data_IF_819094443875
#
_entry.id   IF_819094443875
#
_cell.length_a   1.000
_cell.length_b   1.000
_cell.length_c   1.000
_cell.angle_alpha   90.00
_cell.angle_beta   90.00
_cell.angle_gamma   90.00
#
_symmetry.space_group_name_H-M   'P 1'
#
loop_
_entity.id
_entity.type
_entity.pdbx_description
1 polymer ?
#
# COMPACT_ATOMS: atom_id res chain seq x y z
N UNK A 1 -33.38 -3.35 24.20
CA UNK A 1 -31.84 -2.81 24.04
C UNK A 1 -32.14 -3.24 22.48
N UNK A 2 -31.57 -2.26 21.58
CA UNK A 2 -31.34 -2.61 20.02
C UNK A 2 -29.96 -2.68 20.04
N UNK A 3 -29.82 -4.42 19.49
CA UNK A 3 -28.44 -5.00 19.23
C UNK A 3 -28.07 -3.84 18.07
N UNK A 4 -27.42 -3.54 18.01
CA UNK A 4 -26.10 -2.76 17.30
C UNK A 4 -25.71 -3.87 16.01
N UNK A 5 -25.82 -3.75 15.05
CA UNK A 5 -25.57 -4.71 13.91
C UNK A 5 -24.04 -4.36 13.86
N UNK A 6 -22.74 -5.10 14.82
CA UNK A 6 -21.72 -4.91 14.74
C UNK A 6 -21.18 -5.44 13.62
N UNK A 7 -21.87 -6.58 13.29
CA UNK A 7 -21.40 -7.56 11.86
C UNK A 7 -20.73 -6.78 10.64
N UNK A 8 -21.59 -5.48 10.23
CA UNK A 8 -21.46 -4.84 9.33
C UNK A 8 -20.17 -4.31 9.06
N UNK A 9 -19.81 -3.81 10.26
CA UNK A 9 -18.58 -2.87 10.03
C UNK A 9 -16.80 -3.86 10.07
N UNK A 10 -17.11 -5.34 9.74
CA UNK A 10 -16.46 -6.30 9.97
C UNK A 10 -16.20 -7.46 8.91
N UNK A 11 -17.51 -7.11 7.86
CA UNK A 11 -17.72 -8.06 7.05
C UNK A 11 -17.01 -7.20 5.53
N UNK A 12 -16.36 -8.14 4.91
CA UNK A 12 -16.31 -7.64 3.32
C UNK A 12 -17.04 -8.01 2.54
N UNK A 13 -16.98 -6.65 1.24
CA UNK A 13 -17.80 -7.22 0.59
C UNK A 13 -17.99 -8.96 0.10
N UNK A 14 -19.45 -9.08 -0.30
CA UNK A 14 -19.27 -10.85 -0.45
C UNK A 14 -19.14 -11.53 0.43
N UNK A 15 -18.92 -11.30 1.98
CA UNK A 15 -18.90 -12.08 3.09
C UNK A 15 -19.57 -13.21 2.64
N UNK A 16 -20.82 -13.51 2.22
CA UNK A 16 -22.51 -14.05 2.20
C UNK A 16 -21.79 -15.61 0.98
N UNK A 17 -20.96 -15.37 0.01
CA UNK A 17 -19.69 -16.20 -0.41
C UNK A 17 -18.54 -16.45 0.21
N UNK A 18 -18.65 -16.65 1.87
CA UNK A 18 -17.66 -17.49 2.58
C UNK A 18 -18.08 -18.04 3.50
N UNK A 19 -17.32 -19.24 3.58
CA UNK A 19 -17.68 -20.43 4.69
C UNK A 19 -16.26 -20.51 5.66
N UNK A 20 -16.45 -20.72 7.05
CA UNK A 20 -15.46 -21.10 7.94
C UNK A 20 -14.23 -21.94 7.27
N UNK A 21 -14.24 -22.69 6.19
CA UNK A 21 -13.33 -23.50 5.62
C UNK A 21 -12.43 -23.04 4.27
N UNK A 22 -13.66 -21.88 3.55
CA UNK A 22 -12.88 -21.62 2.28
C UNK A 22 -13.66 -20.15 2.44
N UNK A 23 -12.92 -18.84 1.84
CA UNK A 23 -13.37 -17.59 1.22
C UNK A 23 -12.82 -17.38 0.00
N UNK A 24 -14.14 -17.12 -1.27
CA UNK A 24 -13.28 -16.66 -2.56
C UNK A 24 -12.77 -15.38 -2.45
N UNK A 25 -12.87 -14.27 -1.71
CA UNK A 25 -12.35 -13.42 -1.55
C UNK A 25 -10.46 -13.32 -1.65
N UNK A 26 -10.49 -14.26 -0.22
CA UNK A 26 -8.66 -14.46 0.09
C UNK A 26 -8.59 -15.63 -1.12
N UNK A 27 -8.92 -16.15 -1.39
CA UNK A 27 -8.58 -17.15 -2.73
C UNK A 27 -8.44 -16.32 -3.99
N UNK A 28 -8.79 -15.39 -4.51
CA UNK A 28 -8.94 -14.13 -5.37
C UNK A 28 -7.42 -14.35 -6.09
N UNK A 29 -7.68 -14.37 -7.38
CA UNK A 29 -6.57 -14.14 -7.91
C UNK A 29 -5.68 -12.76 -8.32
N UNK A 30 -5.24 -11.89 -7.09
CA UNK A 30 -5.30 -10.62 -7.02
C UNK A 30 -4.64 -10.05 -8.97
N UNK A 31 -3.41 -11.13 -9.80
CA UNK A 31 -3.40 -10.36 -10.51
C UNK A 31 -4.23 -10.10 -11.74
N UNK A 32 -5.06 -11.00 -12.05
CA UNK A 32 -6.79 -10.79 -12.58
C UNK A 32 -7.59 -9.51 -12.20
N UNK A 33 -7.27 -8.78 -10.72
CA UNK A 33 -7.98 -7.94 -10.18
C UNK A 33 -7.52 -6.54 -10.89
N UNK A 34 -8.59 -5.82 -11.56
CA UNK A 34 -9.08 -4.41 -12.21
C UNK A 34 -8.48 -3.51 -10.72
N UNK A 35 -7.72 -2.58 -11.03
CA UNK A 35 -6.94 -1.59 -10.48
C UNK A 35 -8.71 -0.88 -9.65
N UNK A 36 -8.35 -0.48 -8.24
CA UNK A 36 -9.39 -0.07 -7.53
C UNK A 36 -9.71 1.68 -8.06
N UNK A 37 -10.60 2.55 -8.34
CA UNK A 37 -10.90 3.80 -8.29
C UNK A 37 -10.99 4.12 -6.88
N UNK A 38 -10.64 5.04 -6.74
CA UNK A 38 -10.87 5.76 -5.77
C UNK A 38 -12.04 7.38 -5.91
N UNK A 39 -12.32 7.53 -7.00
CA UNK A 39 -12.68 8.70 -8.08
C UNK A 39 -14.37 7.72 -8.55
N UNK A 40 -15.50 8.88 -8.62
CA UNK A 40 -16.54 8.36 -9.60
C UNK A 40 -16.44 7.84 -10.89
N UNK A 41 -15.54 8.28 -11.42
CA UNK A 41 -15.62 8.10 -13.17
C UNK A 41 -14.71 6.74 -13.49
N UNK A 42 -15.16 5.72 -13.88
CA UNK A 42 -14.84 4.40 -14.27
C UNK A 42 -13.35 4.49 -15.40
N UNK A 43 -13.69 5.99 -15.98
CA UNK A 43 -12.62 6.53 -17.00
C UNK A 43 -11.30 7.56 -16.72
N UNK A 44 -11.16 7.24 -15.76
CA UNK A 44 -9.61 7.88 -14.84
C UNK A 44 -8.75 7.71 -15.46
N UNK A 45 -7.43 8.69 -15.78
CA UNK A 45 -6.32 8.96 -16.64
C UNK A 45 -5.37 7.70 -16.11
N UNK A 46 -4.52 6.59 -17.00
CA UNK A 46 -3.43 5.92 -16.02
C UNK A 46 -2.29 6.93 -16.21
N UNK A 47 -1.85 6.99 -15.16
CA UNK A 47 -0.69 7.36 -14.68
C UNK A 47 0.60 6.60 -15.08
N UNK A 48 1.44 7.22 -15.90
CA UNK A 48 2.78 6.20 -15.88
C UNK A 48 4.32 7.14 -15.27
N UNK A 49 4.35 6.86 -14.61
CA UNK A 49 5.45 6.47 -13.97
C UNK A 49 6.89 6.56 -14.61
N UNK A 50 7.68 7.33 -13.83
CA UNK A 50 8.91 6.98 -14.81
C UNK A 50 10.08 6.52 -14.34
N UNK A 51 9.78 5.17 -14.69
CA UNK A 51 10.11 3.88 -13.98
C UNK A 51 11.61 3.52 -14.49
N UNK A 52 12.12 4.16 -15.75
CA UNK A 52 13.70 4.49 -16.06
C UNK A 52 14.56 5.24 -14.80
N UNK A 53 13.90 6.09 -14.43
CA UNK A 53 14.83 6.82 -13.28
C UNK A 53 14.75 6.29 -11.56
N UNK A 54 13.24 5.53 -11.71
CA UNK A 54 13.84 4.77 -10.21
C UNK A 54 14.67 3.42 -10.52
N UNK A 55 14.12 2.67 -11.50
CA UNK A 55 15.29 1.89 -11.31
C UNK A 55 16.89 1.91 -11.32
N UNK A 56 17.35 3.30 -12.21
CA UNK A 56 18.29 3.63 -11.64
C UNK A 56 18.81 3.78 -10.42
N UNK A 57 17.89 4.77 -9.65
CA UNK A 57 18.47 4.93 -8.16
C UNK A 57 18.58 3.78 -7.15
N UNK A 58 17.50 2.90 -7.91
CA UNK A 58 17.67 1.61 -6.91
C UNK A 58 18.89 1.00 -7.35
N UNK A 59 19.33 0.73 -7.87
CA UNK A 59 20.44 -0.51 -8.79
C UNK A 59 22.02 0.47 -8.68
N UNK A 60 22.04 1.93 -8.42
CA UNK A 60 22.90 2.57 -8.43
C UNK A 60 23.06 2.61 -6.22
N UNK A 61 22.05 2.51 -5.96
CA UNK A 61 21.95 2.32 -4.39
C UNK A 61 22.68 1.27 -4.06
N UNK A 62 21.41 0.28 -4.39
CA UNK A 62 22.07 -1.00 -4.42
C UNK A 62 23.47 -1.37 -4.41
N UNK A 63 24.45 -0.82 -5.09
CA UNK A 63 25.99 -1.06 -5.47
C UNK A 63 26.63 -0.40 -3.99
N UNK A 64 26.12 0.06 -3.63
CA UNK A 64 26.65 0.74 -2.37
C UNK A 64 26.68 -0.08 -0.93
N UNK A 65 28.25 -0.21 -0.21
CA UNK A 65 28.11 -1.09 0.46
C UNK A 65 27.56 -1.08 1.77
N UNK A 66 27.08 0.33 2.57
CA UNK A 66 26.18 0.22 2.95
C UNK A 66 24.77 1.47 2.19
N UNK A 67 23.87 0.67 2.24
CA UNK A 67 22.72 1.65 1.50
C UNK A 67 22.29 2.55 3.11
N UNK A 68 21.68 4.01 2.68
CA UNK A 68 21.55 4.69 3.69
C UNK A 68 19.80 4.35 3.97
N UNK A 69 19.64 4.53 5.46
CA UNK A 69 18.28 4.24 6.06
C UNK A 69 17.27 4.86 5.32
N UNK A 70 16.28 4.67 4.89
CA UNK A 70 15.52 5.03 3.74
C UNK A 70 14.90 4.45 3.13
N UNK A 71 13.93 5.25 2.20
CA UNK A 71 13.06 4.42 0.96
C UNK A 71 13.61 5.26 -0.41
N UNK A 72 13.18 4.94 -1.71
CA UNK A 72 13.07 5.31 -2.27
C UNK A 72 11.51 5.44 -3.07
N UNK A 73 10.48 6.81 -2.54
CA UNK A 73 9.68 7.14 -2.53
C UNK A 73 9.02 8.17 -4.01
N UNK A 74 7.45 8.01 -4.14
CA UNK A 74 6.60 8.49 -5.37
C UNK A 74 6.10 10.11 -4.25
N UNK A 75 6.26 11.45 -5.04
CA UNK A 75 6.06 12.66 -4.89
C UNK A 75 4.66 12.67 -4.25
N UNK A 76 4.01 13.40 -3.31
CA UNK A 76 2.77 13.43 -3.09
C UNK A 76 2.54 14.97 -3.66
N UNK A 77 3.22 15.48 -3.99
CA UNK A 77 3.16 17.00 -4.84
C UNK A 77 2.84 16.69 -6.62
N UNK A 78 1.80 16.52 -7.05
CA UNK A 78 1.60 15.98 -8.09
C UNK A 78 1.41 17.53 -8.88
N UNK A 79 1.60 19.05 -8.47
CA UNK A 79 1.34 20.19 -9.25
C UNK A 79 2.98 20.21 -10.37
N UNK A 80 4.15 19.56 -9.78
CA UNK A 80 5.15 18.86 -10.47
C UNK A 80 5.56 17.26 -11.24
N UNK A 81 6.39 17.21 -11.69
CA UNK A 81 6.93 16.75 -12.63
C UNK A 81 7.03 15.25 -11.92
N UNK A 82 5.90 14.30 -11.71
CA UNK A 82 6.93 12.94 -10.73
C UNK A 82 7.47 12.38 -10.85
N UNK A 83 8.58 12.51 -10.28
CA UNK A 83 9.90 12.01 -9.76
C UNK A 83 10.33 11.37 -8.95
N UNK A 84 10.94 9.91 -8.90
CA UNK A 84 10.92 9.57 -7.65
C UNK A 84 12.03 10.15 -6.88
N UNK A 85 12.33 10.30 -5.64
CA UNK A 85 13.42 10.11 -4.60
C UNK A 85 14.23 9.38 -3.79
N UNK A 86 14.61 9.78 -2.96
CA UNK A 86 15.72 9.10 -1.98
C UNK A 86 14.67 9.54 -0.54
N UNK A 87 14.00 9.49 0.37
CA UNK A 87 13.26 9.85 1.11
C UNK A 87 13.86 8.95 2.23
N UNK A 88 14.97 9.89 3.83
CA UNK A 88 15.28 9.27 4.58
C UNK A 88 14.53 8.98 5.56
N UNK A 89 14.87 8.03 6.79
CA UNK A 89 14.33 7.31 7.58
C UNK A 89 13.16 8.78 8.13
N UNK A 90 12.10 8.32 8.57
CA UNK A 90 11.22 8.86 8.74
C UNK A 90 10.58 9.86 8.45
N UNK A 91 10.94 9.91 6.98
CA UNK A 91 10.82 11.71 6.17
C UNK A 91 9.27 10.95 5.39
N UNK A 92 8.88 9.92 4.68
CA UNK A 92 7.56 9.35 4.30
C UNK A 92 6.89 8.54 4.95
N UNK A 93 5.77 8.14 4.41
CA UNK A 93 4.99 6.98 4.45
C UNK A 93 4.52 5.64 3.76
N UNK A 94 4.74 4.73 4.57
CA UNK A 94 4.81 3.22 3.54
C UNK A 94 3.13 3.15 3.73
N UNK A 95 2.58 2.97 2.37
CA UNK A 95 1.27 2.30 2.12
C UNK A 95 1.76 0.53 2.54
N UNK A 96 0.56 0.53 3.18
CA UNK A 96 0.32 -1.19 3.48
C UNK A 96 -1.54 -1.61 2.92
N UNK A 97 -1.26 -2.36 2.04
CA UNK A 97 -2.81 -2.51 1.70
C UNK A 97 -3.05 -4.44 1.07
N UNK A 98 -3.88 -4.69 0.49
CA UNK A 98 -4.47 -5.96 -0.20
C UNK A 98 -4.62 -5.95 -1.66
N UNK A 99 -3.76 -6.65 -2.45
CA UNK A 99 -3.47 -6.41 -3.95
C UNK A 99 -5.13 -6.78 -4.48
N UNK A 100 -5.65 -8.36 -3.82
CA UNK A 100 -7.52 -8.05 -3.85
C UNK A 100 -8.24 -7.20 -3.81
N UNK A 101 -7.56 -6.08 -3.11
CA UNK A 101 -9.59 -4.83 -3.29
C UNK A 101 -8.55 -4.39 -4.83
N UNK A 102 -7.62 -4.62 -6.09
CA UNK A 102 -7.47 -3.74 -7.00
C UNK A 102 -6.39 -2.66 -6.57
N UNK A 103 -5.61 -2.82 -5.55
CA UNK A 103 -4.55 -2.23 -4.83
C UNK A 103 -3.12 -2.15 -5.58
N UNK A 104 -3.44 -3.43 -5.90
CA UNK A 104 -2.19 -3.83 -6.91
C UNK A 104 -2.32 -2.88 -8.45
N UNK A 105 -1.04 -4.01 -9.48
CA UNK A 105 -1.22 -3.48 -10.81
C UNK A 105 -1.47 -4.31 -11.64
N UNK A 106 -2.10 -5.43 -10.71
CA UNK A 106 -3.35 -6.14 -11.87
C UNK A 106 -2.22 -6.95 -12.98
N UNK A 107 -3.02 -7.12 -14.31
CA UNK A 107 -2.12 -7.02 -15.80
C UNK A 107 -0.91 -5.67 -16.37
N UNK A 108 -1.20 -5.27 -15.78
CA UNK A 108 -0.67 -3.42 -16.38
C UNK A 108 0.70 -4.34 -16.21
N UNK A 109 1.17 -3.05 -17.01
CA UNK A 109 3.09 -2.63 -16.78
C UNK A 109 3.17 -2.24 -15.90
N UNK A 110 4.25 -2.46 -14.85
CA UNK A 110 5.18 -2.07 -13.78
C UNK A 110 4.99 -0.16 -14.28
N UNK A 111 4.94 0.42 -13.14
CA UNK A 111 4.46 2.01 -13.38
C UNK A 111 3.70 2.94 -14.46
N UNK A 112 2.81 2.13 -14.17
CA UNK A 112 1.11 2.39 -14.71
C UNK A 112 0.09 2.22 -13.71
N UNK A 113 -0.37 3.07 -13.31
CA UNK A 113 -1.73 2.96 -12.52
C UNK A 113 -2.40 4.30 -12.72
N UNK A 114 -3.98 3.99 -12.17
CA UNK A 114 -4.90 4.71 -12.26
C UNK A 114 -4.34 6.14 -11.42
N UNK A 115 -4.76 6.83 -12.12
CA UNK A 115 -4.01 8.48 -11.24
C UNK A 115 -4.98 8.44 -10.07
N UNK A 116 -6.24 8.49 -10.23
CA UNK A 116 -7.02 8.69 -8.82
C UNK A 116 -6.36 8.05 -7.72
N UNK A 117 -6.17 6.45 -7.92
CA UNK A 117 -5.17 6.16 -6.87
C UNK A 117 -4.18 6.32 -6.19
N UNK A 118 -3.45 6.72 -7.34
CA UNK A 118 -1.92 7.45 -6.62
C UNK A 118 -2.50 8.73 -5.86
N UNK A 119 -3.60 9.59 -6.79
CA UNK A 119 -3.39 10.88 -5.65
C UNK A 119 -4.20 10.55 -4.57
N UNK A 120 -5.29 9.18 -4.34
CA UNK A 120 -6.04 9.31 -2.80
C UNK A 120 -4.61 8.91 -2.39
N UNK A 121 -3.67 7.93 -2.20
CA UNK A 121 -2.44 7.93 -1.05
C UNK A 121 -1.66 9.36 -1.42
N UNK A 122 -1.17 10.38 -2.40
CA UNK A 122 -0.94 11.65 -2.34
C UNK A 122 -1.26 12.01 -1.38
N UNK A 123 -2.75 11.98 -1.44
CA UNK A 123 -3.40 13.56 -0.42
C UNK A 123 -3.68 13.24 0.91
N UNK A 124 -3.72 11.79 0.92
CA UNK A 124 -3.69 10.91 2.38
C UNK A 124 -1.99 11.49 2.76
N UNK A 125 -1.12 10.92 3.02
CA UNK A 125 0.15 11.03 2.82
C UNK A 125 0.28 13.05 3.30
N UNK A 126 0.08 13.14 1.92
CA UNK A 126 0.42 15.13 2.27
C UNK A 126 -0.08 15.47 3.64
N UNK A 127 -1.63 15.11 3.29
CA UNK A 127 -2.66 15.49 4.89
C UNK A 127 -1.69 15.45 6.08
N UNK A 128 -0.79 14.14 6.15
CA UNK A 128 0.26 14.03 7.31
C UNK A 128 0.93 14.96 7.38
N UNK A 129 1.61 15.81 6.06
CA UNK A 129 2.88 16.71 6.05
C UNK A 129 3.82 15.67 5.60
N UNK A 130 3.71 15.00 4.93
CA UNK A 130 4.84 13.92 4.22
C UNK A 130 4.82 14.40 3.08
N UNK A 131 6.12 14.52 1.78
CA UNK A 131 6.40 15.18 0.41
C UNK A 131 6.67 13.79 -0.09
N UNK A 132 6.39 12.21 0.30
CA UNK A 132 6.61 11.26 -0.55
C UNK A 132 5.72 9.61 0.26
N UNK A 133 5.62 8.94 -0.36
CA UNK A 133 4.98 7.84 -0.05
C UNK A 133 5.83 6.44 -0.48
N UNK A 134 5.73 5.32 0.07
CA UNK A 134 6.14 4.75 -0.60
C UNK A 134 4.95 3.06 -0.62
N UNK A 135 4.81 2.80 -2.17
CA UNK A 135 3.27 1.76 -2.08
C UNK A 135 4.39 0.46 -2.81
N UNK A 136 4.35 -0.84 -2.52
CA UNK A 136 5.02 -1.63 -2.62
C UNK A 136 4.81 -2.38 -4.44
N UNK A 137 3.21 -1.40 -5.43
CA UNK A 137 3.04 -2.12 -6.09
C UNK A 137 3.74 -0.70 -7.11
N UNK A 138 4.11 0.25 -7.08
CA UNK A 138 5.01 1.09 -8.06
C UNK A 138 6.28 1.42 -7.51
N UNK A 139 6.58 0.89 -6.21
CA UNK A 139 7.95 1.15 -5.77
C UNK A 139 8.61 -0.50 -5.48
N UNK A 140 8.35 -1.03 -6.85
CA UNK A 140 9.18 -2.40 -7.23
C UNK A 140 10.33 -2.18 -8.65
N UNK A 141 11.27 -2.32 -8.95
CA UNK A 141 12.16 -2.02 -10.11
C UNK A 141 12.12 -2.82 -10.77
N UNK A 142 11.94 -2.63 -12.05
CA UNK A 142 11.90 -3.88 -13.56
C UNK A 142 13.34 -4.66 -13.74
N UNK A 143 14.44 -4.52 -12.82
CA UNK A 143 15.95 -5.22 -12.85
C UNK A 143 15.81 -6.41 -11.96
N UNK A 144 15.67 -7.37 -12.37
CA UNK A 144 15.67 -8.59 -11.84
C UNK A 144 16.36 -8.93 -10.57
N UNK A 145 17.73 -8.19 -10.56
CA UNK A 145 18.69 -8.58 -9.74
C UNK A 145 18.15 -7.20 -8.30
N UNK A 146 17.80 -6.13 -8.56
CA UNK A 146 17.70 -5.25 -7.82
C UNK A 146 16.10 -5.57 -7.46
N UNK A 147 14.99 -5.95 -8.22
CA UNK A 147 14.12 -6.51 -7.89
C UNK A 147 13.87 -7.46 -6.49
N UNK A 148 14.96 -8.77 -6.81
CA UNK A 148 15.29 -10.03 -5.73
C UNK A 148 16.08 -9.46 -4.66
N UNK A 149 16.85 -8.46 -4.49
CA UNK A 149 17.50 -7.45 -3.60
C UNK A 149 16.15 -7.09 -2.50
N UNK A 150 15.45 -5.88 -3.38
CA UNK A 150 14.66 -5.48 -3.01
C UNK A 150 13.69 -6.18 -2.18
N UNK A 151 13.10 -7.27 -2.56
CA UNK A 151 12.35 -8.01 -1.97
C UNK A 151 12.33 -8.31 -0.89
N UNK A 152 13.83 -8.98 -0.60
CA UNK A 152 14.23 -9.51 0.28
C UNK A 152 14.31 -8.08 1.83
N UNK A 153 14.53 -7.34 1.42
CA UNK A 153 14.79 -6.04 2.21
C UNK A 153 13.33 -5.07 2.30
N UNK A 154 12.24 -5.35 1.71
CA UNK A 154 11.16 -4.81 1.80
C UNK A 154 10.34 -4.33 3.20
N UNK A 155 10.49 -5.39 4.03
CA UNK A 155 10.43 -4.80 5.53
C UNK A 155 10.60 -3.38 6.10
N UNK A 156 11.93 -3.72 5.65
CA UNK A 156 12.65 -2.73 5.81
C UNK A 156 12.10 -1.23 5.51
N UNK A 157 11.58 -0.94 4.74
CA UNK A 157 10.47 0.15 4.38
C UNK A 157 9.45 0.43 5.09
N UNK A 158 8.95 -0.31 5.95
CA UNK A 158 8.09 0.00 6.76
C UNK A 158 8.99 0.35 8.07
N UNK A 159 10.45 -0.11 8.05
CA UNK A 159 10.94 -0.26 9.33
C UNK A 159 11.39 1.29 9.64
N UNK A 160 11.64 2.12 7.93
CA UNK A 160 12.25 3.11 8.00
C UNK A 160 11.27 4.09 8.07
N UNK A 161 9.46 4.13 7.49
CA UNK A 161 8.72 4.50 7.20
C UNK A 161 8.26 5.47 8.81
N UNK A 162 7.98 6.68 8.79
CA UNK A 162 7.27 7.61 9.39
C UNK A 162 6.12 6.80 10.39
N UNK A 163 5.06 6.05 9.18
CA UNK A 163 4.14 5.11 9.81
C UNK A 163 4.05 4.63 8.57
N UNK A 164 2.63 3.73 8.56
CA UNK A 164 2.06 2.78 8.15
C UNK A 164 1.07 3.00 7.75
N UNK A 165 0.53 3.57 6.54
CA UNK A 165 -1.18 3.85 6.27
C UNK A 165 -1.42 2.56 5.68
N UNK A 166 -2.60 1.67 6.39
CA UNK A 166 -3.11 0.95 6.15
C UNK A 166 -4.45 1.41 4.97
N UNK A 167 -4.20 0.62 4.12
CA UNK A 167 -5.39 0.95 3.30
C UNK A 167 -6.82 -0.61 3.01
N UNK A 168 -7.84 -0.09 3.69
CA UNK A 168 -8.39 -0.67 3.94
C UNK A 168 -9.90 -0.65 4.38
N UNK A 169 -10.88 -1.59 3.91
CA UNK A 169 -12.33 -1.36 4.05
C UNK A 169 -13.08 -0.79 5.39
N UNK A 170 -11.71 -1.07 6.35
CA UNK A 170 -11.89 -0.39 7.76
C UNK A 170 -12.29 0.94 7.92
N UNK A 171 -12.08 1.95 6.83
CA UNK A 171 -11.88 3.35 6.74
C UNK A 171 -13.30 3.66 7.00
N UNK A 172 -14.81 2.53 6.75
CA UNK A 172 -15.69 2.49 7.31
C UNK A 172 -15.99 2.13 8.62
N UNK A 173 -15.04 1.78 9.67
CA UNK A 173 -15.16 1.79 11.20
C UNK A 173 -15.32 2.60 12.05
N UNK A 174 -16.03 3.16 13.04
CA UNK A 174 -15.60 4.55 13.40
C UNK A 174 -14.55 4.28 14.50
N UNK A 175 -13.47 5.43 14.65
CA UNK A 175 -12.32 5.75 15.25
C UNK A 175 -12.76 5.38 16.40
N UNK A 176 -12.29 4.76 17.66
CA UNK A 176 -12.21 5.24 18.43
C UNK A 176 -11.19 4.80 19.82
N UNK A 177 -10.49 5.99 20.67
CA UNK A 177 -9.78 5.84 21.14
C UNK A 177 -9.97 4.93 22.80
N UNK A 178 -10.48 4.21 22.38
CA UNK A 178 -10.61 2.79 23.52
C UNK A 178 -10.52 1.29 22.97
N UNK A 179 -8.72 1.21 22.21
CA UNK A 179 -8.51 0.03 21.65
C UNK A 179 -9.71 -0.60 20.36
N UNK A 180 -10.96 -0.15 20.05
CA UNK A 180 -11.77 -0.98 19.40
C UNK A 180 -11.10 -1.25 18.10
N UNK A 181 -10.07 -0.19 17.19
CA UNK A 181 -9.43 0.02 15.89
C UNK A 181 -8.84 -0.61 15.81
N UNK A 182 -7.97 -1.17 16.53
CA UNK A 182 -6.89 -2.43 17.04
C UNK A 182 -7.83 -3.99 17.29
N UNK A 183 -8.44 -4.10 17.51
CA UNK A 183 -9.31 -5.49 17.05
C UNK A 183 -9.60 -5.24 15.92
N UNK A 184 -10.42 -4.14 15.40
CA UNK A 184 -10.65 -3.65 13.97
C UNK A 184 -9.48 -4.13 13.20
N UNK A 185 -8.48 -4.16 13.14
CA UNK A 185 -7.81 -4.01 12.25
C UNK A 185 -6.82 -5.82 12.42
N UNK A 186 -6.77 -6.04 13.85
CA UNK A 186 -6.65 -7.95 13.57
C UNK A 186 -7.19 -8.76 13.31
N UNK A 187 -8.77 -8.39 13.35
CA UNK A 187 -9.60 -9.26 12.53
C UNK A 187 -9.86 -9.20 11.13
N UNK A 188 -9.28 -7.60 10.20
CA UNK A 188 -9.95 -7.54 9.14
C UNK A 188 -8.88 -8.48 8.16
N UNK A 189 -9.38 -8.55 6.85
CA UNK A 189 -8.65 -9.44 5.85
C UNK A 189 -7.41 -8.99 5.36
N UNK A 190 -7.15 -7.45 6.07
CA UNK A 190 -5.73 -6.81 5.96
C UNK A 190 -4.55 -7.99 6.69
N UNK A 191 -5.17 -8.22 7.75
CA UNK A 191 -3.80 -9.24 8.80
C UNK A 191 -4.01 -10.42 8.82
N UNK A 192 -5.20 -11.29 8.05
CA UNK A 192 -4.60 -12.47 7.40
C UNK A 192 -3.98 -12.70 6.56
N UNK A 193 -3.05 -11.87 6.22
CA UNK A 193 -1.90 -12.43 4.89
C UNK A 193 -0.53 -12.33 5.89
N UNK A 194 0.19 -12.95 5.54
CA UNK A 194 1.33 -13.38 6.10
C UNK A 194 2.28 -12.29 6.00
N UNK A 195 2.15 -11.55 5.16
CA UNK A 195 2.85 -10.14 4.50
C UNK A 195 3.05 -9.18 5.40
N UNK A 196 1.38 -8.96 5.63
CA UNK A 196 0.87 -7.75 6.30
C UNK A 196 1.08 -7.74 7.87
N UNK A 197 1.17 -9.13 8.12
CA UNK A 197 1.32 -9.47 10.01
C UNK A 197 3.30 -8.81 9.58
N UNK A 198 4.59 -8.97 8.83
CA UNK A 198 5.26 -8.80 8.91
C UNK A 198 5.76 -7.18 8.74
N UNK A 199 4.71 -6.31 7.95
CA UNK A 199 4.61 -5.11 7.49
C UNK A 199 4.45 -4.44 8.90
N UNK A 200 2.98 -5.07 9.82
CA UNK A 200 2.69 -5.05 11.28
C UNK A 200 4.20 -4.37 12.21
N UNK A 201 4.43 -5.48 12.47
CA UNK A 201 5.42 -5.78 13.16
C UNK A 201 6.55 -5.06 12.90
N UNK A 202 7.07 -4.45 11.78
CA UNK A 202 8.26 -3.86 11.38
C UNK A 202 8.29 -2.12 11.80
N UNK A 203 6.42 -1.82 11.38
CA UNK A 203 6.34 -0.56 11.49
C UNK A 203 6.07 -0.08 12.83
N UNK A 204 6.77 1.27 12.91
CA UNK A 204 7.12 1.95 14.67
C UNK A 204 5.58 2.60 14.82
N UNK A 205 4.75 2.61 13.95
CA UNK A 205 3.62 3.57 14.10
C UNK A 205 2.06 2.87 12.92
N UNK A 206 0.92 2.64 13.15
CA UNK A 206 0.26 2.17 12.41
C UNK A 206 -0.68 3.17 12.80
#
# INVERSE_FOLDING_TARGET
MKQSDSSRFFAHPEYHQCSPEYCSHETQNSTLQEQLHTCESEECEILRLPMEDFDRMVIESASTPTPPEGAFVWPTDMTKPITPFFAPKSTYVAISHVWSDGTGVGLREPGRVKECLYRGFAIVAAGYGYKGFWWDTICVPRDRRAKDVMLKNMHLNYKYAAFTLVHEYLCQFPWRQDGTPAIGLVLSPWFTHGWTALELAMSNKV
#
